data_IF_116317403446
#
_entry.id   IF_116317403446
#
_cell.length_a   1.000
_cell.length_b   1.000
_cell.length_c   1.000
_cell.angle_alpha   90.00
_cell.angle_beta   90.00
_cell.angle_gamma   90.00
#
_symmetry.space_group_name_H-M   'P 1'
#
loop_
_entity.id
_entity.type
_entity.pdbx_description
1 polymer ?
#
# COMPACT_ATOMS: atom_id res chain seq x y z
N UNK A 1 -17.08 26.01 9.07
CA UNK A 1 -17.20 25.78 7.60
C UNK A 1 -16.05 25.63 7.23
N UNK A 2 -15.38 24.41 6.93
CA UNK A 2 -14.08 24.13 6.47
C UNK A 2 -13.73 25.12 4.64
N UNK A 3 -12.80 25.20 4.31
CA UNK A 3 -12.78 26.22 3.39
C UNK A 3 -12.13 24.97 2.52
N UNK A 4 -11.93 25.24 1.44
CA UNK A 4 -11.93 23.86 0.46
C UNK A 4 -10.42 23.72 0.46
N UNK A 5 -9.30 24.55 1.20
CA UNK A 5 -8.33 24.53 0.87
C UNK A 5 -7.89 23.92 2.27
N UNK A 6 -8.20 23.74 3.26
CA UNK A 6 -8.33 22.96 4.62
C UNK A 6 -8.83 21.16 3.93
N UNK A 7 -8.77 20.60 3.32
CA UNK A 7 -9.42 19.20 3.04
C UNK A 7 -8.71 18.69 1.35
N UNK A 8 -7.93 17.86 1.85
CA UNK A 8 -6.87 17.16 0.74
C UNK A 8 -7.35 15.93 0.01
N UNK A 9 -7.23 15.33 -0.71
CA UNK A 9 -7.69 14.44 -1.80
C UNK A 9 -6.83 13.14 -1.00
N UNK A 10 -7.77 12.07 -0.38
CA UNK A 10 -7.21 10.98 0.32
C UNK A 10 -7.73 11.05 1.92
N UNK A 11 -8.16 12.09 2.82
CA UNK A 11 -8.66 12.45 3.33
C UNK A 11 -10.03 11.79 3.84
N UNK A 12 -10.23 11.28 4.60
CA UNK A 12 -11.62 10.33 4.65
C UNK A 12 -11.97 11.64 6.03
N UNK A 13 -14.28 11.50 6.39
CA UNK A 13 -14.85 11.90 6.97
C UNK A 13 -15.00 10.68 7.98
N UNK A 14 -14.30 10.44 9.15
CA UNK A 14 -15.00 9.73 10.47
C UNK A 14 -15.28 10.05 11.31
N UNK A 15 -15.89 9.61 11.89
CA UNK A 15 -16.63 10.06 13.82
C UNK A 15 -15.04 10.12 14.38
N UNK A 16 -14.88 10.87 15.07
CA UNK A 16 -14.01 11.16 15.97
C UNK A 16 -13.42 9.96 16.99
N UNK A 17 -12.03 10.04 16.70
CA UNK A 17 -11.51 9.38 17.37
C UNK A 17 -11.37 7.23 17.08
N UNK A 18 -12.32 7.15 15.96
CA UNK A 18 -12.46 5.55 15.25
C UNK A 18 -11.17 5.49 14.12
N UNK A 19 -10.62 6.61 13.86
CA UNK A 19 -9.75 5.98 12.63
C UNK A 19 -8.39 7.02 12.94
N UNK A 20 -7.42 6.84 13.08
CA UNK A 20 -6.14 7.39 12.94
C UNK A 20 -5.04 7.23 11.59
N UNK A 21 -4.32 8.17 11.62
CA UNK A 21 -3.15 8.52 10.13
C UNK A 21 -2.32 7.53 10.48
N UNK A 22 -1.56 6.67 9.82
CA UNK A 22 -0.55 5.32 9.83
C UNK A 22 0.52 5.56 8.67
N UNK A 23 1.38 5.30 8.94
CA UNK A 23 2.56 5.19 7.92
C UNK A 23 3.22 3.88 7.92
N UNK A 24 3.28 3.20 8.55
CA UNK A 24 3.82 1.84 8.86
C UNK A 24 2.55 0.74 8.88
N UNK A 25 3.18 -0.60 8.38
CA UNK A 25 1.81 -1.71 8.28
C UNK A 25 2.41 -2.27 7.71
N UNK A 26 2.12 -3.81 8.25
CA UNK A 26 2.03 -5.12 7.79
C UNK A 26 1.46 -5.08 6.38
N UNK A 27 1.27 -6.23 5.45
CA UNK A 27 0.34 -6.42 4.47
C UNK A 27 0.67 -7.62 3.79
N UNK A 28 -0.49 -8.57 3.51
CA UNK A 28 -1.00 -10.00 2.78
C UNK A 28 -1.22 -9.04 1.14
N UNK A 29 0.05 -9.38 0.52
CA UNK A 29 0.00 -8.76 -0.96
C UNK A 29 -0.17 -10.10 -1.74
N UNK A 30 -1.35 -10.48 -3.04
CA UNK A 30 -1.18 -11.04 -3.96
C UNK A 30 -0.05 -9.96 -4.70
N UNK A 31 0.93 -10.36 -5.78
CA UNK A 31 1.75 -9.91 -6.83
C UNK A 31 1.43 -9.88 -8.09
N UNK A 32 0.42 -9.60 -9.47
CA UNK A 32 -0.04 -9.71 -10.32
C UNK A 32 1.46 -10.82 -11.19
N UNK A 33 0.46 -11.03 -11.73
CA UNK A 33 1.29 -12.26 -12.89
C UNK A 33 1.67 -11.35 -14.28
N UNK A 34 2.35 -11.63 -15.04
CA UNK A 34 2.62 -10.91 -16.42
C UNK A 34 1.78 -11.48 -17.04
N UNK A 35 0.50 -12.63 -17.15
CA UNK A 35 -0.53 -12.47 -17.82
C UNK A 35 -1.85 -11.78 -17.49
N UNK A 36 -1.94 -11.38 -16.00
CA UNK A 36 -3.36 -10.61 -15.80
C UNK A 36 -2.55 -9.27 -15.81
N UNK A 37 -1.63 -8.82 -16.32
CA UNK A 37 -0.64 -7.25 -17.08
C UNK A 37 0.05 -6.82 -15.67
N UNK A 38 0.91 -7.40 -14.41
CA UNK A 38 1.62 -7.06 -13.85
C UNK A 38 2.96 -7.20 -14.19
N UNK A 39 3.67 -7.05 -13.07
CA UNK A 39 5.00 -7.41 -13.35
C UNK A 39 5.80 -8.21 -14.64
N UNK A 40 7.01 -7.81 -15.26
CA UNK A 40 7.74 -9.22 -15.92
C UNK A 40 9.10 -9.77 -15.34
N UNK A 41 9.06 -8.72 -14.43
CA UNK A 41 10.02 -9.06 -13.61
C UNK A 41 9.96 -8.99 -11.97
N UNK A 42 10.87 -9.87 -11.03
CA UNK A 42 10.55 -9.95 -9.80
C UNK A 42 10.83 -8.62 -9.18
N UNK A 43 10.88 -7.71 -8.21
CA UNK A 43 11.30 -6.48 -7.18
C UNK A 43 12.03 -7.35 -5.78
N UNK A 44 12.46 -6.77 -5.01
CA UNK A 44 13.00 -6.38 -4.10
C UNK A 44 12.82 -5.58 -3.00
N UNK A 45 13.92 -5.82 -1.79
CA UNK A 45 13.53 -4.95 -0.60
C UNK A 45 14.22 -3.46 -1.58
N UNK A 46 13.38 -2.35 -0.48
CA UNK A 46 13.48 -1.18 -1.20
C UNK A 46 12.90 -0.75 -2.66
N UNK A 47 11.72 -1.45 -2.67
CA UNK A 47 10.88 -0.89 -4.02
C UNK A 47 9.86 -0.15 -3.44
N UNK A 48 9.79 0.88 -4.33
CA UNK A 48 9.28 1.82 -3.95
C UNK A 48 7.84 2.47 -5.22
N UNK A 49 6.40 1.41 -5.19
CA UNK A 49 5.47 1.97 -5.42
C UNK A 49 4.70 2.72 -5.56
N UNK A 50 3.78 3.09 -6.06
CA UNK A 50 2.57 3.54 -5.49
C UNK A 50 1.74 2.73 -4.93
N UNK A 51 1.03 2.75 -3.76
CA UNK A 51 -0.05 2.26 -2.93
C UNK A 51 -1.82 3.17 -2.90
N UNK A 52 -2.65 2.64 -3.74
CA UNK A 52 -3.69 2.94 -4.11
C UNK A 52 -4.72 2.78 -2.97
N UNK A 53 -4.72 3.80 -1.82
CA UNK A 53 -5.98 3.17 -0.71
C UNK A 53 -6.91 4.41 -1.31
N UNK A 54 -8.26 3.52 -1.50
CA UNK A 54 -9.52 3.89 -2.15
C UNK A 54 -9.49 5.31 -2.89
N UNK A 55 -9.17 6.13 -2.55
CA UNK A 55 -9.47 7.37 -3.62
C UNK A 55 -7.99 8.41 -3.81
N UNK A 56 -6.85 7.72 -3.45
CA UNK A 56 -5.63 8.02 -3.47
C UNK A 56 -4.17 7.31 -3.43
N UNK A 57 -3.78 8.00 -4.12
CA UNK A 57 -2.54 7.08 -4.25
C UNK A 57 -0.91 7.61 -3.76
N UNK A 58 -0.40 7.13 -2.78
CA UNK A 58 0.65 7.07 -1.93
C UNK A 58 1.44 6.50 -1.96
N UNK A 59 3.21 7.06 -2.30
CA UNK A 59 4.13 6.37 -2.46
C UNK A 59 5.07 5.76 -1.32
N UNK A 60 5.12 4.46 -1.49
CA UNK A 60 5.60 3.76 -0.02
C UNK A 60 7.16 3.15 -0.20
N UNK A 61 7.72 2.39 0.69
CA UNK A 61 9.00 1.71 0.31
C UNK A 61 8.34 0.63 0.88
N UNK A 62 8.65 -0.54 0.37
CA UNK A 62 8.73 -2.04 0.51
C UNK A 62 9.79 -2.84 1.17
N UNK A 63 9.86 -3.34 2.10
CA UNK A 63 10.73 -4.53 2.86
C UNK A 63 10.57 -5.12 3.09
N UNK A 64 10.96 -6.51 2.33
CA UNK A 64 10.59 -7.63 2.12
C UNK A 64 10.80 -8.43 3.87
N UNK A 65 10.60 -9.86 3.60
CA UNK A 65 10.41 -10.53 5.55
C UNK A 65 12.41 -10.96 5.74
N UNK A 66 12.63 -11.10 6.49
CA UNK A 66 14.24 -12.07 6.49
C UNK A 66 14.10 -13.35 6.00
N UNK A 67 15.01 -13.52 4.74
CA UNK A 67 15.39 -14.90 4.19
C UNK A 67 14.26 -14.48 3.22
N UNK A 68 13.36 -13.41 2.56
CA UNK A 68 12.87 -13.11 1.62
C UNK A 68 13.64 -12.09 0.33
N UNK A 69 14.71 -12.99 -0.37
CA UNK A 69 15.43 -12.04 -1.11
C UNK A 69 14.60 -10.93 -2.39
N UNK A 70 13.66 -11.62 -2.81
CA UNK A 70 12.50 -10.69 -4.26
C UNK A 70 11.15 -11.61 -4.12
N UNK A 71 10.69 -11.26 -4.49
CA UNK A 71 9.11 -11.67 -4.81
C UNK A 71 8.71 -11.91 -6.73
N UNK A 72 8.51 -13.15 -7.11
CA UNK A 72 8.33 -13.04 -8.37
C UNK A 72 6.41 -12.62 -8.82
N UNK A 73 6.26 -12.14 -10.04
CA UNK A 73 5.00 -12.18 -10.59
C UNK A 73 3.91 -13.52 -10.46
N UNK A 74 3.19 -13.15 -9.96
CA UNK A 74 2.23 -14.67 -9.20
C UNK A 74 2.36 -15.00 -8.09
N UNK A 75 3.16 -14.36 -6.96
CA UNK A 75 3.57 -14.83 -5.59
C UNK A 75 2.35 -14.15 -5.18
N UNK A 76 2.37 -14.70 -3.44
CA UNK A 76 1.52 -13.86 -2.82
C UNK A 76 2.98 -14.40 -1.58
N UNK A 77 2.88 -12.53 -1.10
CA UNK A 77 4.01 -12.76 0.02
C UNK A 77 3.97 -10.92 1.20
N UNK A 78 4.13 -11.40 2.15
CA UNK A 78 3.96 -10.37 3.36
C UNK A 78 4.98 -9.10 3.39
N UNK A 79 4.62 -8.22 3.07
CA UNK A 79 5.43 -6.67 2.76
C UNK A 79 5.09 -6.12 4.50
N UNK A 80 6.34 -5.53 4.30
CA UNK A 80 6.43 -4.08 5.63
C UNK A 80 6.43 -3.07 4.81
N UNK A 81 5.41 -2.50 5.05
CA UNK A 81 5.26 -1.22 4.22
C UNK A 81 5.57 0.45 5.00
N UNK A 82 6.45 1.28 4.39
CA UNK A 82 6.37 2.46 4.91
C UNK A 82 6.22 3.74 4.08
N UNK A 83 4.95 4.27 4.25
CA UNK A 83 4.13 5.03 3.33
C UNK A 83 4.95 7.12 3.55
N UNK A 84 5.23 7.57 2.61
CA UNK A 84 5.82 8.80 2.61
C UNK A 84 4.77 9.98 3.46
N UNK A 85 3.38 9.50 3.39
CA UNK A 85 2.36 10.69 3.90
C UNK A 85 2.04 9.60 4.26
N UNK A 86 1.21 10.02 5.87
CA UNK A 86 0.10 8.86 6.84
C UNK A 86 -1.09 9.12 5.83
N UNK A 87 -1.61 7.77 6.12
CA UNK A 87 -2.90 7.31 5.51
C UNK A 87 -3.91 6.99 6.67
N UNK A 88 -5.41 7.67 6.38
CA UNK A 88 -6.34 6.51 7.71
C UNK A 88 -6.21 5.12 7.03
N UNK A 89 -5.73 4.26 8.03
CA UNK A 89 -6.28 3.23 7.80
C UNK A 89 -6.40 2.22 8.84
N UNK A 90 -6.75 1.02 8.78
CA UNK A 90 -7.22 -0.13 9.41
C UNK A 90 -7.04 -1.18 9.21
N UNK A 91 -6.58 -2.40 9.98
CA UNK A 91 -6.63 -4.00 9.53
C UNK A 91 -8.04 -4.04 9.06
N UNK A 92 -7.19 -4.85 7.81
CA UNK A 92 -8.38 -5.15 6.96
C UNK A 92 -8.58 -4.63 5.66
N UNK A 93 -8.02 -3.19 5.62
CA UNK A 93 -8.00 -2.24 4.50
C UNK A 93 -7.46 -2.80 3.17
N UNK A 94 -7.96 -2.82 2.31
CA UNK A 94 -7.77 -2.92 1.00
C UNK A 94 -7.22 -2.39 0.12
N UNK A 95 -5.95 -2.43 -0.62
CA UNK A 95 -4.84 -1.31 -1.51
C UNK A 95 -4.24 -2.25 -2.41
N UNK A 96 -4.26 -1.42 -3.82
CA UNK A 96 -3.75 -1.97 -4.87
C UNK A 96 -2.76 -1.26 -5.06
N UNK A 97 -1.50 -1.98 -5.23
CA UNK A 97 0.25 -1.43 -6.26
C UNK A 97 -0.06 -1.36 -7.13
N UNK A 98 0.42 0.07 -7.65
CA UNK A 98 0.51 0.47 -8.37
C UNK A 98 2.35 1.01 -9.08
N UNK A 99 2.16 0.85 -10.42
CA UNK A 99 3.45 1.46 -10.84
C UNK A 99 3.27 2.33 -12.52
N UNK A 100 3.53 3.59 -12.81
CA UNK A 100 3.90 3.83 -13.87
C UNK A 100 2.06 3.91 -14.23
N UNK A 101 1.05 3.96 -13.63
CA UNK A 101 -0.13 4.45 -13.44
C UNK A 101 -1.06 2.82 -13.83
N UNK A 102 0.26 1.79 -13.75
CA UNK A 102 -0.74 -0.25 -13.68
C UNK A 102 -0.73 -0.54 -12.53
N UNK A 103 -1.68 -1.44 -11.97
CA UNK A 103 -1.47 -2.14 -11.19
C UNK A 103 -0.73 -3.20 -11.01
N UNK A 104 -0.10 -3.45 -10.27
CA UNK A 104 0.72 -4.45 -9.95
C UNK A 104 0.93 -5.65 -8.86
N UNK A 105 -0.16 -5.12 -8.23
CA UNK A 105 -0.31 -6.37 -6.65
C UNK A 105 -1.77 -5.40 -6.19
N UNK A 106 -2.25 -7.05 -5.49
CA UNK A 106 -3.53 -6.49 -4.46
C UNK A 106 -2.56 -6.70 -3.19
N UNK A 107 -3.46 -6.17 -2.13
CA UNK A 107 -3.03 -6.45 -0.58
C UNK A 107 -4.17 -5.81 0.07
N UNK A 108 -3.79 -6.29 1.18
CA UNK A 108 -4.80 -6.34 2.91
C UNK A 108 -3.68 -5.79 4.01
N UNK A 109 -4.28 -4.86 4.45
CA UNK A 109 -3.13 -4.12 6.27
C UNK A 109 -3.63 -5.45 6.97
N UNK A 110 -3.01 -6.47 7.16
CA UNK A 110 -2.49 -7.40 8.49
C UNK A 110 -2.59 -6.58 9.36
N UNK A 111 -1.43 -5.93 9.67
CA UNK A 111 -1.32 -5.34 11.07
C UNK A 111 -0.56 -3.67 11.02
N UNK A 112 -1.28 -2.88 11.69
CA UNK A 112 -0.68 -1.83 11.27
C UNK A 112 0.39 -1.23 12.72
N UNK A 113 1.84 -0.79 12.15
CA UNK A 113 2.51 -0.91 13.22
C UNK A 113 3.31 0.46 13.58
N UNK A 114 2.92 1.55 13.02
CA UNK A 114 2.96 2.80 13.18
C UNK A 114 2.35 4.05 12.59
#
# INVERSE_FOLDING_TARGET
VSKREDVERGQVLARPGTITPHRKFKAEVYVLSKEEGGRHTPFFSGYRPQFYFRTTDVTGVITLEEGVEMVMPGDNATFNVELIVPIAMEKGLRFAIREGGRTVGAGVVSEITE
#
